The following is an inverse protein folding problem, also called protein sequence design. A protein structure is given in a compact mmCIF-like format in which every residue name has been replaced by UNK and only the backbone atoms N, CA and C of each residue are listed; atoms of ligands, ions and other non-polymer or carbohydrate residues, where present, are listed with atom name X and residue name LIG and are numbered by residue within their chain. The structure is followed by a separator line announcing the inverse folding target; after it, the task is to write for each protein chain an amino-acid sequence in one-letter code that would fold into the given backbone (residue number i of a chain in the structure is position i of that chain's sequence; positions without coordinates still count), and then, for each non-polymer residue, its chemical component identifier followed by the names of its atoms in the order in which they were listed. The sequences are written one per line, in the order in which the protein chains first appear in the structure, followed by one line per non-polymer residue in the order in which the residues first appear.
data_IF_385375992734
#
_entry.id   IF_385375992734
#
_cell.length_a   1.000
_cell.length_b   1.000
_cell.length_c   1.000
_cell.angle_alpha   90.00
_cell.angle_beta   90.00
_cell.angle_gamma   90.00
#
_symmetry.space_group_name_H-M   'P 1'
#
loop_
_entity.id
_entity.type
_entity.pdbx_description
1 polymer ?
#
# COMPACT_ATOMS: atom_id res chain seq x y z
N UNK A 1 -11.29 -18.75 -25.30
CA UNK A 1 -12.76 -18.89 -24.48
C UNK A 1 -12.11 -18.35 -22.72
N UNK A 2 -11.96 -17.25 -22.77
CA UNK A 2 -12.00 -16.49 -21.87
C UNK A 2 -12.79 -16.59 -20.73
N UNK A 3 -12.01 -17.58 -19.95
CA UNK A 3 -12.46 -18.23 -18.78
C UNK A 3 -12.84 -17.42 -17.44
N UNK A 4 -13.96 -17.10 -17.20
CA UNK A 4 -14.90 -16.27 -16.46
C UNK A 4 -14.46 -16.39 -14.71
N UNK A 5 -13.34 -15.89 -14.53
CA UNK A 5 -12.87 -16.15 -13.24
C UNK A 5 -13.60 -15.49 -12.23
N UNK A 6 -14.38 -15.60 -11.40
CA UNK A 6 -14.79 -15.07 -9.71
C UNK A 6 -13.78 -14.22 -9.57
N UNK A 7 -13.65 -13.06 -9.30
CA UNK A 7 -13.27 -11.85 -8.67
C UNK A 7 -13.80 -11.63 -7.31
N UNK A 8 -12.88 -10.96 -6.45
CA UNK A 8 -13.21 -9.87 -5.37
C UNK A 8 -13.03 -8.38 -5.68
N UNK A 9 -14.32 -8.27 -5.96
CA UNK A 9 -14.40 -6.28 -6.16
C UNK A 9 -14.63 -6.01 -5.23
N UNK A 10 -13.31 -4.75 -4.87
CA UNK A 10 -13.79 -3.80 -3.73
C UNK A 10 -14.33 -2.71 -4.51
N UNK A 11 -14.90 -1.99 -3.97
CA UNK A 11 -15.82 -0.75 -4.55
C UNK A 11 -14.77 0.68 -3.59
N UNK A 12 -14.24 1.70 -3.72
CA UNK A 12 -13.54 2.15 -2.50
C UNK A 12 -14.26 4.22 -3.24
N UNK A 13 -14.76 4.67 -2.37
CA UNK A 13 -15.28 6.05 -2.53
C UNK A 13 -14.55 7.24 -1.57
N UNK A 14 -14.58 8.45 -1.77
CA UNK A 14 -14.07 9.59 -0.88
C UNK A 14 -15.41 10.19 -0.99
N UNK A 15 -15.47 10.86 0.54
CA UNK A 15 -16.78 11.55 0.93
C UNK A 15 -16.67 12.69 1.89
N UNK A 16 -17.52 13.47 1.82
CA UNK A 16 -17.35 14.51 2.61
C UNK A 16 -18.68 14.16 3.70
N UNK A 17 -17.77 14.08 5.50
CA UNK A 17 -18.32 14.02 5.96
C UNK A 17 -19.27 15.32 6.53
N UNK A 18 -20.39 15.09 6.90
CA UNK A 18 -21.14 16.13 7.67
C UNK A 18 -21.68 16.81 6.27
N UNK A 19 -21.48 16.65 5.29
CA UNK A 19 -21.73 17.71 3.89
C UNK A 19 -23.45 17.28 3.43
N UNK A 20 -23.85 18.26 3.54
CA UNK A 20 -25.47 17.98 2.57
C UNK A 20 -24.72 18.55 1.43
N UNK A 21 -25.38 17.20 0.41
CA UNK A 21 -24.80 17.11 -1.26
C UNK A 21 -24.66 18.26 -1.89
N UNK A 22 -25.12 18.94 -1.74
CA UNK A 22 -24.63 20.85 -2.33
C UNK A 22 -23.45 21.15 -2.17
N UNK A 23 -22.47 20.98 -0.79
CA UNK A 23 -21.11 21.31 -1.14
C UNK A 23 -20.52 20.42 -1.00
N UNK A 24 -20.49 19.73 -1.92
CA UNK A 24 -19.69 18.60 -2.42
C UNK A 24 -18.47 18.97 -3.27
N UNK A 25 -18.83 19.51 -4.67
CA UNK A 25 -18.07 19.86 -5.40
C UNK A 25 -17.15 20.90 -5.32
N UNK A 26 -17.66 21.82 -4.49
CA UNK A 26 -16.39 22.77 -3.86
C UNK A 26 -15.39 22.01 -2.80
N UNK A 27 -15.54 21.30 -2.18
CA UNK A 27 -15.22 20.76 -1.12
C UNK A 27 -14.01 19.96 -1.07
N UNK A 28 -14.22 18.92 -2.66
CA UNK A 28 -13.53 18.22 -2.53
C UNK A 28 -12.88 18.42 -4.42
N UNK A 29 -13.33 19.61 -5.14
CA UNK A 29 -12.30 19.97 -6.24
C UNK A 29 -10.89 19.94 -6.33
N UNK A 30 -9.82 19.32 -6.96
CA UNK A 30 -8.90 19.61 -6.89
C UNK A 30 -7.96 18.82 -6.24
N UNK A 31 -6.48 19.44 -5.49
CA UNK A 31 -5.60 18.65 -4.96
C UNK A 31 -5.92 17.85 -4.35
N UNK A 32 -6.80 17.77 -2.71
CA UNK A 32 -7.03 16.94 -1.63
C UNK A 32 -7.88 15.97 -2.52
N UNK A 33 -8.78 15.56 -2.89
CA UNK A 33 -9.25 14.17 -4.04
C UNK A 33 -8.44 13.75 -4.79
N UNK A 34 -7.37 14.27 -5.47
CA UNK A 34 -6.36 14.04 -6.23
C UNK A 34 -5.08 13.23 -5.31
N UNK A 35 -4.75 13.77 -4.12
CA UNK A 35 -3.90 12.89 -3.38
C UNK A 35 -4.73 11.58 -2.47
N UNK A 36 -5.80 11.39 -2.63
CA UNK A 36 -6.51 10.10 -1.82
C UNK A 36 -6.07 9.44 -2.80
N UNK A 37 -7.18 9.64 -4.34
CA UNK A 37 -7.20 8.78 -5.17
C UNK A 37 -5.89 8.02 -5.45
N UNK A 38 -4.68 9.04 -5.47
CA UNK A 38 -3.14 8.64 -5.82
C UNK A 38 -3.14 7.62 -4.89
N UNK A 39 -3.36 7.53 -3.38
CA UNK A 39 -2.65 6.99 -2.67
C UNK A 39 -3.38 5.62 -2.59
N UNK A 40 -4.97 5.25 -2.75
CA UNK A 40 -5.69 4.47 -3.08
C UNK A 40 -4.99 3.94 -4.35
N UNK A 41 -4.40 4.53 -5.39
CA UNK A 41 -3.81 3.47 -6.32
C UNK A 41 -2.99 2.77 -5.81
N UNK A 42 -2.09 3.40 -5.47
CA UNK A 42 -0.34 2.80 -5.38
C UNK A 42 -0.69 1.82 -3.67
N UNK A 43 -1.90 1.93 -2.96
CA UNK A 43 -2.28 0.80 -2.55
C UNK A 43 -2.59 -0.35 -3.03
N UNK A 44 -3.32 -0.18 -4.13
CA UNK A 44 -4.11 -1.02 -4.91
C UNK A 44 -2.75 -2.25 -5.67
N UNK A 45 -2.25 -1.17 -6.47
CA UNK A 45 -0.76 -2.01 -6.71
C UNK A 45 -0.17 -2.59 -5.93
N UNK A 46 0.17 -1.92 -4.88
CA UNK A 46 1.03 -3.29 -3.60
C UNK A 46 0.17 -4.65 -3.01
N UNK A 47 -1.49 -4.76 -3.24
CA UNK A 47 -1.96 -5.38 -3.02
C UNK A 47 -2.45 -6.41 -4.38
N UNK A 48 -1.75 -6.09 -5.60
CA UNK A 48 -1.56 -6.47 -6.46
C UNK A 48 -3.18 -6.65 -7.16
N UNK A 49 -3.63 -5.33 -6.70
CA UNK A 49 -5.33 -5.23 -7.21
C UNK A 49 -4.94 -4.65 -8.51
N UNK A 50 -6.36 -5.14 -9.74
CA UNK A 50 -6.37 -4.48 -10.77
C UNK A 50 -7.29 -3.42 -10.71
N UNK A 51 -7.23 -2.25 -11.13
CA UNK A 51 -8.30 -1.40 -11.15
C UNK A 51 -9.10 -1.59 -12.49
N UNK A 52 -10.17 -1.41 -12.28
CA UNK A 52 -11.20 -1.64 -13.31
C UNK A 52 -12.04 -0.80 -14.00
N UNK A 53 -12.14 0.18 -13.04
CA UNK A 53 -12.53 1.40 -13.02
C UNK A 53 -12.00 2.81 -12.35
N UNK A 54 -12.09 3.96 -12.81
CA UNK A 54 -11.16 5.53 -11.87
C UNK A 54 -13.10 5.96 -11.84
N UNK A 55 -13.14 6.11 -10.87
CA UNK A 55 -14.66 7.15 -10.46
C UNK A 55 -14.01 8.29 -10.86
N UNK A 56 -15.08 9.49 -10.64
CA UNK A 56 -14.75 10.99 -10.69
C UNK A 56 -13.99 11.01 -9.08
N UNK A 57 -14.63 10.31 -7.73
CA UNK A 57 -14.53 9.97 -6.65
C UNK A 57 -13.47 9.15 -6.07
N UNK A 58 -13.48 8.05 -6.78
CA UNK A 58 -13.50 6.34 -6.18
C UNK A 58 -12.67 5.63 -7.22
N UNK A 59 -12.69 4.10 -6.85
CA UNK A 59 -12.12 3.33 -7.93
C UNK A 59 -12.84 2.24 -7.32
N UNK A 60 -12.67 1.49 -8.72
CA UNK A 60 -13.09 -0.50 -8.18
C UNK A 60 -12.50 -1.11 -8.82
N UNK A 61 -11.66 -1.86 -7.93
CA UNK A 61 -10.84 -2.80 -7.74
C UNK A 61 -11.05 -4.49 -8.06
N UNK A 62 -10.34 -4.77 -8.53
CA UNK A 62 -10.70 -6.87 -8.66
C UNK A 62 -9.39 -7.31 -8.05
N UNK A 63 -9.28 -8.42 -7.55
CA UNK A 63 -8.68 -9.17 -6.76
C UNK A 63 -8.78 -10.81 -7.07
N UNK A 64 -7.87 -11.14 -7.12
CA UNK A 64 -7.48 -12.54 -6.74
C UNK A 64 -7.96 -13.53 -5.60
N UNK A 65 -7.57 -12.56 -4.62
CA UNK A 65 -7.58 -13.20 -3.22
C UNK A 65 -8.42 -12.56 -2.65
N UNK A 66 -9.45 -13.10 -1.26
CA UNK A 66 -10.52 -12.25 -0.39
C UNK A 66 -9.14 -11.37 0.96
N UNK A 67 -8.21 -11.78 1.16
CA UNK A 67 -7.61 -11.39 1.59
C UNK A 67 -6.46 -10.08 1.43
N UNK A 68 -6.47 -10.55 0.21
CA UNK A 68 -5.63 -9.07 -0.36
C UNK A 68 -6.29 -8.18 -0.70
N UNK A 69 -7.73 -8.07 -0.91
CA UNK A 69 -8.76 -7.22 -1.38
C UNK A 69 -8.82 -6.35 0.31
N UNK A 70 -9.20 -7.07 1.23
CA UNK A 70 -9.58 -6.61 2.85
C UNK A 70 -8.55 -6.38 3.39
N UNK A 71 -7.30 -6.30 2.86
CA UNK A 71 -6.18 -5.91 3.56
C UNK A 71 -5.82 -4.76 2.67
N UNK A 72 -5.75 -4.59 1.53
CA UNK A 72 -5.85 -3.19 0.76
C UNK A 72 -6.76 -2.52 1.25
N UNK A 73 -8.03 -2.79 1.89
CA UNK A 73 -9.26 -1.90 2.23
C UNK A 73 -8.48 -1.24 3.13
N UNK A 74 -8.46 -1.99 4.00
CA UNK A 74 -7.51 -1.50 5.62
C UNK A 74 -5.97 -0.50 5.23
N UNK A 75 -5.27 -0.15 4.43
CA UNK A 75 -4.38 0.58 4.60
C UNK A 75 -5.17 1.26 3.75
N UNK A 76 -5.70 1.27 2.76
CA UNK A 76 -6.39 2.63 2.02
C UNK A 76 -7.29 3.81 3.17
N UNK A 77 -7.75 2.63 3.86
CA UNK A 77 -8.10 3.31 5.20
C UNK A 77 -7.65 4.29 6.32
N UNK A 78 -5.99 3.56 6.28
CA UNK A 78 -5.13 3.69 7.37
C UNK A 78 -4.81 5.54 6.65
N UNK A 79 -4.19 4.92 5.37
CA UNK A 79 -3.15 6.27 4.47
C UNK A 79 -4.12 7.27 4.36
N UNK A 80 -5.25 7.55 4.56
CA UNK A 80 -6.26 8.20 4.26
C UNK A 80 -6.82 8.90 5.51
N UNK A 81 -6.96 8.22 6.30
CA UNK A 81 -7.58 9.48 7.67
C UNK A 81 -6.29 9.99 8.31
N UNK A 82 -5.34 9.48 8.14
CA UNK A 82 -4.33 10.45 8.24
C UNK A 82 -4.19 12.29 7.46
N UNK A 83 -4.96 12.11 6.75
CA UNK A 83 -4.43 13.52 5.64
C UNK A 83 -5.25 14.36 6.31
N UNK A 84 -4.99 15.97 6.18
CA UNK A 84 -5.78 16.96 6.71
C UNK A 84 -6.82 17.19 6.16
N UNK A 85 -7.91 17.63 6.78
CA UNK A 85 -9.68 18.15 6.55
C UNK A 85 -9.11 19.27 5.75
N UNK A 86 -10.09 19.23 4.85
CA UNK A 86 -9.88 20.38 3.74
C UNK A 86 -11.16 21.81 4.00
N UNK A 87 -10.61 22.73 4.26
CA UNK A 87 -12.14 23.66 4.26
C UNK A 87 -12.82 23.81 5.30
N UNK A 88 -11.86 22.81 6.71
CA UNK A 88 -13.04 22.96 7.93
C UNK A 88 -13.49 20.90 7.72
N UNK A 89 -13.69 20.37 6.42
CA UNK A 89 -14.41 19.15 6.56
C UNK A 89 -13.43 18.14 5.89
N UNK A 90 -14.16 17.11 6.95
CA UNK A 90 -13.07 15.57 6.62
C UNK A 90 -13.39 14.51 5.79
N UNK A 91 -12.68 14.79 4.53
CA UNK A 91 -12.77 13.46 3.51
C UNK A 91 -12.60 12.21 4.50
N UNK A 92 -13.55 11.12 4.22
CA UNK A 92 -13.69 10.04 4.69
C UNK A 92 -13.63 9.05 3.51
N UNK A 93 -13.47 7.59 3.69
CA UNK A 93 -13.53 6.32 2.49
C UNK A 93 -14.76 5.46 3.49
N UNK A 94 -15.44 5.40 1.41
CA UNK A 94 -16.50 4.32 2.45
C UNK A 94 -15.96 3.03 1.56
N UNK A 95 -16.14 1.82 1.88
CA UNK A 95 -15.06 0.89 1.47
C UNK A 95 -16.44 -0.14 1.50
N UNK A 96 -16.28 -1.39 -0.02
CA UNK A 96 -17.25 -2.11 0.17
C UNK A 96 -16.45 -3.07 -0.50
N UNK A 97 -16.88 -4.71 0.09
CA UNK A 97 -16.24 -5.65 -0.69
C UNK A 97 -16.75 -6.89 -1.01
N UNK A 98 -17.31 -7.27 -2.04
CA UNK A 98 -17.89 -8.17 -2.94
C UNK A 98 -17.28 -9.41 -3.64
N UNK A 99 -17.66 -10.48 -3.43
CA UNK A 99 -17.30 -11.89 -4.25
C UNK A 99 -18.71 -12.35 -5.00
N UNK A 100 -18.76 -12.48 -6.24
CA UNK A 100 -19.25 -13.39 -6.57
C UNK A 100 -19.06 -13.92 -8.46
N UNK A 101 -19.83 -14.41 -8.95
CA UNK A 101 -19.68 -14.69 -10.65
C UNK A 101 -20.36 -13.77 -11.30
N UNK A 102 -19.66 -13.19 -11.87
CA UNK A 102 -19.71 -12.08 -13.17
C UNK A 102 -20.79 -12.84 -14.32
N UNK A 103 -21.73 -12.48 -13.77
CA UNK A 103 -22.89 -13.16 -14.78
C UNK A 103 -22.80 -12.67 -15.99
N UNK A 104 -22.88 -13.04 -17.03
CA UNK A 104 -22.84 -12.75 -18.29
C UNK A 104 -23.58 -11.28 -18.03
N UNK A 105 -23.30 -10.15 -18.92
CA UNK A 105 -24.27 -9.08 -19.01
C UNK A 105 -25.58 -9.25 -19.11
N UNK A 106 -26.67 -8.58 -18.13
CA UNK A 106 -27.83 -8.38 -18.40
C UNK A 106 -27.67 -7.44 -19.27
N UNK A 107 -28.97 -7.45 -20.14
CA UNK A 107 -29.10 -6.62 -21.46
C UNK A 107 -28.77 -5.25 -21.03
N UNK A 108 -28.71 -4.70 -20.21
CA UNK A 108 -28.32 -3.09 -19.36
C UNK A 108 -26.83 -3.25 -19.08
N UNK A 109 -25.55 -4.03 -19.31
CA UNK A 109 -24.74 -4.21 -19.09
C UNK A 109 -23.71 -3.79 -17.88
N UNK A 110 -24.48 -3.71 -16.83
CA UNK A 110 -24.84 -3.68 -15.46
C UNK A 110 -23.74 -5.04 -15.25
N UNK A 111 -22.57 -4.97 -14.37
CA UNK A 111 -21.61 -5.94 -13.66
C UNK A 111 -22.18 -5.85 -12.00
N UNK A 112 -23.65 -7.15 -11.94
CA UNK A 112 -23.87 -7.33 -10.69
C UNK A 112 -23.29 -7.27 -8.88
N UNK A 113 -22.25 -7.64 -9.60
CA UNK A 113 -21.00 -7.75 -8.41
C UNK A 113 -20.66 -6.23 -7.91
N UNK A 114 -20.17 -5.65 -9.22
CA UNK A 114 -20.18 -4.15 -8.73
C UNK A 114 -20.67 -3.27 -8.19
N UNK A 115 -21.99 -3.87 -9.05
CA UNK A 115 -23.12 -2.96 -7.86
C UNK A 115 -23.11 -3.11 -6.53
N UNK A 116 -23.42 -4.16 -6.31
CA UNK A 116 -23.56 -5.01 -5.03
C UNK A 116 -22.08 -4.31 -3.86
N UNK A 117 -20.75 -4.50 -4.11
CA UNK A 117 -19.71 -3.83 -3.55
C UNK A 117 -19.88 -2.56 -3.65
N UNK A 118 -20.55 -1.65 -4.38
CA UNK A 118 -20.87 -0.27 -4.48
C UNK A 118 -22.30 -0.34 -2.97
N UNK A 119 -23.19 -0.91 -2.69
CA UNK A 119 -24.16 -0.99 -2.23
C UNK A 119 -23.47 -1.35 -0.76
N UNK A 120 -22.64 -1.96 -0.64
CA UNK A 120 -22.04 -2.10 0.36
C UNK A 120 -21.18 -1.12 1.27
N UNK A 121 -20.52 0.25 0.19
CA UNK A 121 -19.79 0.95 0.77
C UNK A 121 -20.22 2.57 1.18
N UNK A 122 -21.66 2.43 2.15
CA UNK A 122 -22.35 2.90 2.62
C UNK A 122 -21.74 3.92 4.05
N UNK A 123 -21.17 3.52 4.15
CA UNK A 123 -21.12 4.25 6.12
C UNK A 123 -19.33 4.90 5.59
N UNK A 124 -19.22 6.14 6.51
CA UNK A 124 -17.79 6.79 6.31
C UNK A 124 -17.17 6.15 7.12
N UNK A 125 -15.85 6.19 6.81
CA UNK A 125 -14.54 5.24 7.78
C UNK A 125 -15.00 4.09 7.58
N UNK A 126 -15.38 3.17 7.18
CA UNK A 126 -16.24 1.48 7.54
C UNK A 126 -15.55 0.98 5.78
N UNK A 127 -14.78 -0.22 6.67
CA UNK A 127 -14.73 -1.29 5.64
C UNK A 127 -16.00 -2.27 5.36
N UNK A 128 -16.83 -2.57 4.99
CA UNK A 128 -17.68 -3.23 4.45
C UNK A 128 -17.90 -4.67 3.80
N UNK A 129 -17.86 -5.94 3.94
CA UNK A 129 -17.76 -6.82 3.27
C UNK A 129 -19.07 -7.82 3.06
N UNK A 130 -19.15 -8.32 1.71
CA UNK A 130 -20.73 -9.72 1.67
C UNK A 130 -19.78 -11.03 3.26
N UNK A 131 -20.94 -11.88 3.24
CA UNK A 131 -20.79 -13.33 3.40
C UNK A 131 -19.66 -14.14 2.71
N UNK A 132 -19.94 -14.10 1.43
CA UNK A 132 -18.95 -14.32 0.78
C UNK A 132 -17.27 -14.32 0.53
N UNK A 133 -17.08 -12.56 0.49
CA UNK A 133 -16.15 -12.71 0.86
C UNK A 133 -15.65 -13.32 2.64
N UNK A 134 -16.26 -12.93 3.63
CA UNK A 134 -16.03 -13.15 4.86
C UNK A 134 -15.74 -15.08 4.63
N UNK A 135 -15.96 -16.08 4.03
CA UNK A 135 -16.37 -17.60 3.93
C UNK A 135 -14.96 -17.29 3.11
N UNK A 136 -14.29 -16.76 2.45
CA UNK A 136 -12.54 -17.05 2.18
C UNK A 136 -11.84 -16.26 3.03
N UNK A 137 -11.86 -15.97 3.96
CA UNK A 137 -11.15 -15.03 4.65
C UNK A 137 -10.17 -16.16 5.31
N UNK A 138 -8.82 -15.80 5.64
CA UNK A 138 -7.77 -15.87 6.39
C UNK A 138 -8.69 -16.00 8.24
N UNK A 139 -8.67 -17.52 8.57
CA UNK A 139 -9.63 -17.54 10.06
C UNK A 139 -8.54 -16.54 11.41
N UNK A 140 -7.22 -15.98 10.97
CA UNK A 140 -7.23 -15.25 11.50
C UNK A 140 -7.59 -13.33 11.61
N UNK A 141 -7.91 -12.87 10.53
CA UNK A 141 -9.26 -12.22 10.36
C UNK A 141 -10.29 -11.77 10.37
N UNK A 142 -11.02 -13.09 10.42
CA UNK A 142 -12.28 -13.61 11.56
C UNK A 142 -12.72 -12.41 12.90
N UNK A 143 -11.64 -12.28 13.66
CA UNK A 143 -11.26 -11.52 14.77
C UNK A 143 -12.00 -10.48 14.70
N UNK A 144 -11.66 -9.38 13.74
CA UNK A 144 -11.94 -8.00 13.50
C UNK A 144 -13.32 -7.71 12.75
N UNK A 145 -14.34 -8.71 12.78
CA UNK A 145 -15.75 -8.89 11.90
C UNK A 145 -16.46 -8.79 12.89
N UNK A 146 -17.66 -7.83 12.48
CA UNK A 146 -19.01 -7.70 13.03
C UNK A 146 -19.94 -7.76 11.94
N UNK A 147 -21.43 -8.56 12.80
CA UNK A 147 -22.36 -8.30 11.44
C UNK A 147 -22.83 -6.78 11.66
N UNK A 148 -23.26 -6.96 10.37
CA UNK A 148 -23.35 -5.19 9.83
C UNK A 148 -24.79 -4.79 9.40
N UNK A 149 -25.27 -6.10 9.22
CA UNK A 149 -27.20 -6.60 8.85
C UNK A 149 -27.12 -7.08 7.13
N UNK A 150 -27.98 -6.52 6.78
CA UNK A 150 -28.29 -7.40 5.24
C UNK A 150 -28.64 -5.98 4.53
N UNK A 151 -27.86 -6.09 2.97
CA UNK A 151 -28.34 -4.94 2.42
C UNK A 151 -29.87 -5.29 1.62
N UNK A 152 -30.30 -4.05 0.88
CA UNK A 152 -31.53 -4.14 -0.13
C UNK A 152 -31.63 -5.20 -0.78
N UNK A 153 -30.01 -5.75 -0.89
CA UNK A 153 -30.13 -6.71 -2.53
C UNK A 153 -30.22 -8.33 -1.57
N UNK A 154 -30.44 -8.51 -0.82
CA UNK A 154 -30.25 -9.79 0.52
C UNK A 154 -28.96 -10.26 0.73
N UNK A 155 -27.68 -9.56 0.13
CA UNK A 155 -26.84 -9.67 0.91
C UNK A 155 -26.51 -9.69 2.56
N UNK A 156 -25.90 -10.49 2.80
CA UNK A 156 -25.34 -10.46 4.71
C UNK A 156 -24.42 -9.73 4.44
N UNK A 157 -24.04 -8.80 5.20
CA UNK A 157 -23.30 -7.93 5.06
C UNK A 157 -22.30 -7.67 6.90
N UNK A 158 -20.81 -7.75 6.59
CA UNK A 158 -19.86 -7.94 7.92
C UNK A 158 -19.35 -6.04 7.59
N UNK A 159 -19.07 -5.66 8.74
CA UNK A 159 -17.95 -4.95 9.20
C UNK A 159 -16.63 -5.40 9.31
N UNK A 160 -15.55 -4.86 9.00
CA UNK A 160 -13.99 -5.09 9.56
C UNK A 160 -13.69 -3.61 10.38
N UNK A 161 -13.05 -3.99 11.51
CA UNK A 161 -12.47 -3.44 12.65
C UNK A 161 -11.16 -2.78 11.73
N UNK A 162 -10.77 -1.90 11.48
CA UNK A 162 -9.37 -1.83 10.58
C UNK A 162 -8.80 -0.89 11.57
N UNK A 163 -9.07 -0.63 12.29
CA UNK A 163 -8.67 0.60 13.49
C UNK A 163 -7.39 -0.32 14.40
N UNK A 164 -8.31 -1.73 14.56
CA UNK A 164 -7.42 -2.57 14.87
C UNK A 164 -5.97 -2.57 14.66
N UNK A 165 -5.44 -3.32 15.73
CA UNK A 165 -3.23 -3.73 14.85
C UNK A 165 -3.85 -4.74 14.60
N UNK A 166 -3.73 -5.20 13.25
CA UNK A 166 -3.61 -6.63 12.68
C UNK A 166 -2.59 -7.52 12.75
N UNK A 167 -2.20 -8.27 13.58
CA UNK A 167 -0.96 -8.95 13.53
C UNK A 167 -0.52 -9.04 12.72
N UNK A 168 1.29 -8.78 12.57
CA UNK A 168 1.64 -9.38 11.38
C UNK A 168 2.30 -10.70 10.98
N UNK A 169 1.82 -11.88 11.89
CA UNK A 169 1.63 -13.01 12.02
C UNK A 169 0.33 -13.62 10.92
N UNK A 170 -0.87 -12.56 10.90
CA UNK A 170 -1.39 -13.21 10.23
C UNK A 170 -0.93 -12.90 8.48
N UNK A 171 -0.09 -12.31 8.45
CA UNK A 171 0.73 -12.23 6.73
C UNK A 171 1.97 -13.26 6.74
N UNK A 172 1.76 -14.38 7.36
CA UNK A 172 2.91 -15.02 7.15
C UNK A 172 2.59 -16.51 6.81
N UNK A 173 1.53 -16.46 6.30
CA UNK A 173 0.77 -17.05 5.31
C UNK A 173 1.62 -17.79 3.85
N UNK A 174 2.67 -18.49 3.56
CA UNK A 174 3.03 -17.99 2.12
C UNK A 174 1.82 -18.44 1.03
N UNK A 175 0.46 -18.75 1.37
CA UNK A 175 -0.49 -18.72 0.59
C UNK A 175 -1.19 -17.70 -0.14
N UNK A 176 -0.85 -16.49 0.74
CA UNK A 176 -1.11 -14.90 0.74
C UNK A 176 -0.18 -14.17 0.02
N UNK A 177 0.73 -14.05 -0.48
CA UNK A 177 1.71 -13.40 -1.55
C UNK A 177 2.79 -14.54 -2.21
N UNK A 178 2.41 -14.04 -3.58
CA UNK A 178 3.96 -14.91 -4.79
C UNK A 178 5.45 -14.54 -3.82
N UNK A 179 5.69 -15.25 -3.24
CA UNK A 179 7.30 -15.02 -2.90
C UNK A 179 8.06 -14.07 -2.45
N UNK A 180 7.46 -12.65 -2.21
CA UNK A 180 7.23 -11.59 -1.78
C UNK A 180 7.04 -10.86 -0.30
N UNK A 181 7.46 -10.83 0.87
CA UNK A 181 7.05 -10.13 1.76
C UNK A 181 6.17 -8.97 1.44
N UNK A 182 4.82 -8.91 1.98
CA UNK A 182 4.24 -7.53 1.27
C UNK A 182 4.77 -6.81 2.92
N UNK A 183 5.20 -5.46 2.06
CA UNK A 183 5.70 -4.05 3.14
C UNK A 183 4.76 -3.87 3.89
N UNK A 184 5.51 -3.81 5.48
CA UNK A 184 4.54 -3.63 6.85
C UNK A 184 3.32 -2.70 6.47
N UNK A 185 2.10 -2.86 6.58
CA UNK A 185 1.12 -1.93 5.96
C UNK A 185 0.76 -0.81 7.14
N UNK A 186 1.82 -0.25 7.63
CA UNK A 186 1.73 0.61 8.41
C UNK A 186 3.03 1.91 8.40
N UNK A 187 3.13 2.27 7.06
CA UNK A 187 3.93 3.14 7.29
C UNK A 187 5.34 3.19 6.16
N UNK A 188 6.17 3.92 5.99
CA UNK A 188 7.26 3.62 5.60
C UNK A 188 7.86 2.52 5.54
N UNK A 189 8.39 1.63 4.82
CA UNK A 189 8.76 0.30 4.83
C UNK A 189 10.19 0.16 3.68
N UNK A 190 11.05 0.00 4.34
CA UNK A 190 12.46 -0.61 3.69
C UNK A 190 13.22 -2.16 3.73
N UNK A 191 13.14 -2.99 2.96
CA UNK A 191 14.57 -3.57 2.90
C UNK A 191 15.66 -3.52 2.51
N UNK A 192 16.46 -3.79 2.96
CA UNK A 192 17.56 -3.92 2.42
C UNK A 192 18.71 -5.85 2.17
N UNK A 193 19.03 -5.90 1.08
CA UNK A 193 19.43 -6.91 1.05
C UNK A 193 21.09 -6.54 0.55
N UNK A 194 21.63 -7.73 1.33
CA UNK A 194 23.83 -7.24 0.78
C UNK A 194 24.00 -9.12 1.12
N UNK A 195 24.96 -9.42 0.56
CA UNK A 195 25.29 -10.69 0.38
C UNK A 195 24.10 -11.83 0.99
N UNK A 196 24.23 -12.44 2.31
CA UNK A 196 23.02 -13.25 2.65
C UNK A 196 22.35 -12.03 3.62
N UNK A 197 23.05 -11.44 4.23
CA UNK A 197 22.15 -10.23 5.07
C UNK A 197 20.60 -9.50 4.41
N UNK A 198 19.54 -9.34 5.58
CA UNK A 198 18.54 -8.77 5.11
C UNK A 198 18.55 -8.13 6.59
N UNK A 199 18.23 -6.74 6.19
CA UNK A 199 17.70 -5.64 7.28
C UNK A 199 16.64 -4.89 6.87
N UNK A 200 15.87 -5.04 7.76
CA UNK A 200 14.74 -3.98 7.54
C UNK A 200 14.35 -2.79 8.81
N UNK A 201 13.74 -1.69 8.24
CA UNK A 201 13.46 -0.62 9.24
C UNK A 201 12.17 -0.97 10.28
N UNK A 202 11.84 -0.98 10.60
CA UNK A 202 10.90 -1.47 12.05
C UNK A 202 10.62 -0.13 13.09
N UNK A 203 9.48 -0.20 13.43
CA UNK A 203 9.25 0.41 14.74
C UNK A 203 10.26 0.52 15.93
N UNK A 204 10.86 -0.58 15.85
CA UNK A 204 12.02 -0.57 16.76
C UNK A 204 13.12 -0.26 16.26
N UNK A 205 13.66 -0.14 15.12
CA UNK A 205 15.04 0.17 14.36
C UNK A 205 14.46 1.18 13.44
N UNK A 206 14.48 2.59 13.57
CA UNK A 206 13.67 3.83 12.76
C UNK A 206 15.09 4.49 11.89
N UNK A 207 15.69 4.20 11.61
CA UNK A 207 17.10 4.63 11.07
C UNK A 207 18.07 3.47 10.90
N UNK A 208 18.57 3.00 10.13
CA UNK A 208 19.79 1.90 9.42
C UNK A 208 21.20 3.00 9.18
N UNK A 209 21.96 2.22 9.90
CA UNK A 209 23.63 3.14 9.25
C UNK A 209 24.22 2.11 8.08
N UNK A 210 24.94 2.71 7.56
CA UNK A 210 25.90 1.97 6.45
C UNK A 210 27.39 2.31 6.22
N UNK A 211 27.97 1.92 6.17
CA UNK A 211 29.70 2.08 6.13
C UNK A 211 30.31 0.63 6.28
N UNK A 212 31.39 1.24 6.70
CA UNK A 212 32.70 -0.35 6.50
C UNK A 212 33.30 -0.23 7.43
N UNK A 213 32.54 0.90 8.74
CA UNK A 213 33.09 0.55 9.97
C UNK A 213 31.97 -0.88 10.89
N UNK A 214 32.43 -1.91 11.68
CA UNK A 214 31.50 -2.81 12.06
C UNK A 214 30.31 -2.60 13.19
N UNK A 215 30.52 -0.61 13.39
CA UNK A 215 29.27 0.00 14.61
C UNK A 215 28.57 -0.19 13.48
N UNK A 216 28.25 -0.22 12.38
CA UNK A 216 26.99 0.46 10.97
C UNK A 216 26.47 -1.12 11.53
N UNK A 217 24.81 -0.77 11.30
CA UNK A 217 24.09 -1.85 10.77
C UNK A 217 24.50 -2.42 9.60
N UNK A 218 24.38 -1.91 8.62
CA UNK A 218 25.29 -2.64 7.24
C UNK A 218 26.62 -2.57 7.04
N UNK A 219 26.98 -2.81 7.16
CA UNK A 219 28.46 -3.42 6.94
C UNK A 219 29.12 -3.56 5.79
N UNK A 220 29.30 -2.75 4.91
CA UNK A 220 29.54 -2.99 3.18
C UNK A 220 31.08 -2.84 2.90
N UNK A 221 31.46 -3.68 2.96
CA UNK A 221 33.09 -3.64 2.25
C UNK A 221 33.56 -3.08 1.18
N UNK A 222 34.56 -2.61 0.91
CA UNK A 222 35.12 -1.30 -0.06
C UNK A 222 35.93 -0.58 0.32
N UNK A 223 37.38 -0.24 -0.76
CA UNK A 223 37.89 0.79 -0.28
C UNK A 223 37.33 2.30 -0.41
N UNK A 224 36.10 2.38 -1.14
CA UNK A 224 35.68 3.25 -1.13
C UNK A 224 34.60 3.87 0.08
N UNK A 225 34.39 2.88 0.78
CA UNK A 225 33.01 3.05 1.18
C UNK A 225 33.74 3.69 2.71
N UNK A 226 33.49 4.62 3.48
CA UNK A 226 33.58 5.64 4.43
C UNK A 226 33.28 4.36 5.45
N UNK A 227 33.92 5.11 6.11
CA UNK A 227 33.85 4.59 8.01
C UNK A 227 32.15 4.53 8.29
N UNK A 228 31.48 5.62 7.98
CA UNK A 228 30.30 5.80 8.34
C UNK A 228 29.55 6.45 6.92
N UNK A 229 28.82 5.77 6.33
CA UNK A 229 28.92 6.41 4.53
C UNK A 229 27.41 7.05 4.42
N UNK A 230 26.52 6.51 5.03
CA UNK A 230 24.81 7.37 4.46
C UNK A 230 24.27 6.52 6.14
N UNK A 231 23.14 7.05 5.79
CA UNK A 231 22.16 6.58 6.84
C UNK A 231 20.42 7.04 6.37
N UNK A 232 20.01 5.89 6.49
CA UNK A 232 18.48 5.42 5.72
C UNK A 232 17.79 5.62 6.78
N UNK A 233 16.43 6.27 6.77
CA UNK A 233 15.70 6.33 8.11
C UNK A 233 14.21 6.67 7.56
N UNK A 234 13.44 6.67 8.31
CA UNK A 234 11.86 6.26 7.80
C UNK A 234 11.91 8.07 8.77
N UNK A 235 11.28 8.85 7.91
CA UNK A 235 10.18 10.00 7.78
C UNK A 235 9.10 10.43 7.42
N UNK A 236 8.14 10.15 8.71
CA UNK A 236 6.89 10.54 8.49
C UNK A 236 5.92 9.17 7.26
N UNK A 237 5.92 9.91 6.14
CA UNK A 237 5.58 9.19 4.93
C UNK A 237 6.41 8.72 4.15
N UNK A 238 8.34 8.55 4.53
CA UNK A 238 8.97 8.14 3.21
C UNK A 238 9.98 7.77 3.87
N UNK A 239 10.91 7.08 3.50
CA UNK A 239 12.08 6.31 3.19
C UNK A 239 12.92 7.52 3.04
N UNK A 240 14.38 7.96 4.02
CA UNK A 240 15.02 8.80 3.35
C UNK A 240 16.67 8.68 3.43
N UNK A 241 17.34 8.26 2.37
CA UNK A 241 18.29 7.94 2.42
C UNK A 241 19.36 9.27 2.47
N UNK A 242 20.46 10.09 3.62
CA UNK A 242 21.41 10.97 3.80
C UNK A 242 22.48 10.17 3.33
N UNK A 243 23.27 11.41 2.55
CA UNK A 243 24.97 10.39 2.16
C UNK A 243 25.68 11.69 2.68
N UNK A 244 26.74 11.69 3.79
CA UNK A 244 27.28 12.58 4.50
C UNK A 244 28.60 12.85 3.76
N UNK A 245 28.97 11.86 2.75
CA UNK A 245 30.45 11.80 2.35
C UNK A 245 30.44 12.42 1.12
N UNK A 246 32.10 13.35 0.58
CA UNK A 246 32.44 13.47 -0.43
C UNK A 246 32.36 12.30 -1.86
N UNK A 247 32.72 10.70 -1.46
CA UNK A 247 32.76 9.67 -2.67
C UNK A 247 31.44 9.66 -2.76
N UNK A 248 30.11 9.74 -2.71
CA UNK A 248 28.70 9.69 -2.63
C UNK A 248 28.28 8.36 -3.09
N UNK A 249 27.11 8.51 -2.54
CA UNK A 249 25.76 7.22 -2.64
C UNK A 249 25.58 7.05 -3.67
N UNK A 250 25.80 6.22 -4.96
CA UNK A 250 24.83 5.96 -6.29
C UNK A 250 23.39 5.19 -5.81
N UNK A 251 22.42 6.06 -6.02
CA UNK A 251 20.88 5.18 -6.26
C UNK A 251 20.42 4.75 -7.51
N UNK A 252 20.82 3.70 -8.16
CA UNK A 252 19.78 2.91 -9.26
C UNK A 252 18.77 2.56 -8.89
N UNK A 253 17.57 3.24 -9.27
CA UNK A 253 16.25 2.59 -9.25
C UNK A 253 16.05 1.41 -10.14
N UNK A 254 15.20 0.14 -10.69
CA UNK A 254 14.72 -0.46 -11.14
C UNK A 254 14.28 -0.10 -12.28
N UNK A 255 13.34 1.09 -12.22
CA UNK A 255 12.98 2.22 -13.36
C UNK A 255 13.04 3.82 -13.00
N UNK A 256 13.98 4.23 -13.45
CA UNK A 256 14.44 5.46 -13.74
C UNK A 256 15.79 5.57 -13.87
N UNK A 257 16.43 6.80 -13.25
CA UNK A 257 17.93 7.55 -13.78
C UNK A 257 18.56 7.36 -12.34
N UNK A 258 19.45 6.60 -12.85
CA UNK A 258 20.61 6.60 -12.10
C UNK A 258 21.20 7.95 -11.20
N UNK A 259 21.30 8.32 -10.14
CA UNK A 259 21.22 9.63 -9.11
C UNK A 259 22.82 8.93 -8.31
N UNK A 260 23.85 10.09 -8.63
CA UNK A 260 24.72 10.43 -7.97
C UNK A 260 24.48 10.91 -6.37
N UNK A 261 24.23 11.15 -5.43
CA UNK A 261 24.13 11.57 -4.14
C UNK A 261 25.18 11.85 -3.76
N UNK A 262 25.92 13.18 -2.99
CA UNK A 262 26.84 13.18 -2.29
C UNK A 262 26.46 14.65 -1.45
N UNK A 263 26.95 14.85 -0.38
CA UNK A 263 26.65 15.65 0.88
C UNK A 263 24.89 16.02 0.81
N UNK A 264 23.67 15.02 0.95
CA UNK A 264 22.38 15.25 0.16
C UNK A 264 21.44 14.35 0.94
N UNK A 265 20.38 14.25 0.47
CA UNK A 265 19.51 13.37 0.74
C UNK A 265 18.17 13.30 -0.14
N UNK A 266 17.48 11.58 -0.58
CA UNK A 266 16.98 11.27 -1.63
C UNK A 266 16.09 10.38 -0.68
N UNK A 267 14.54 10.57 -1.19
CA UNK A 267 13.99 9.53 -0.68
C UNK A 267 13.73 8.21 -1.78
N UNK A 268 13.93 7.47 -0.97
CA UNK A 268 14.04 5.85 -1.72
C UNK A 268 12.44 5.73 -1.62
N UNK A 269 11.95 5.04 -3.22
CA UNK A 269 10.96 4.26 -3.63
C UNK A 269 11.25 3.26 -4.83
N UNK A 270 10.01 2.51 -4.51
CA UNK A 270 10.25 1.48 -5.47
C UNK A 270 11.58 0.11 -4.97
N UNK A 271 12.09 -0.40 -5.97
CA UNK A 271 13.06 -1.24 -6.14
C UNK A 271 14.67 -0.63 -6.32
N UNK A 272 15.31 -1.18 -6.12
CA UNK A 272 16.49 -0.56 -6.83
C UNK A 272 18.27 -1.38 -6.20
N UNK A 273 18.83 -0.45 -6.77
CA UNK A 273 20.48 -0.93 -6.08
C UNK A 273 21.22 0.56 -5.81
N UNK A 274 21.71 0.31 -4.30
CA UNK A 274 22.96 1.26 -3.41
C UNK A 274 24.14 0.71 -4.11
N UNK A 275 25.11 1.84 -4.48
CA UNK A 275 26.53 1.80 -4.45
C UNK A 275 26.91 2.83 -3.75
N UNK A 276 28.23 2.48 -2.79
CA UNK A 276 28.88 3.39 -2.02
C UNK A 276 30.15 3.86 -2.64
N UNK A 277 30.45 5.16 -2.98
CA UNK A 277 31.62 5.44 -3.46
C UNK A 277 31.91 4.98 -4.96
N UNK A 278 31.18 4.66 -5.61
CA UNK A 278 30.87 4.26 -7.15
C UNK A 278 29.90 4.31 -7.58
N UNK A 279 29.80 4.89 -8.92
CA UNK A 279 28.36 4.67 -9.83
C UNK A 279 28.28 3.21 -10.21
N UNK A 280 26.75 3.26 -10.92
CA UNK A 280 26.12 1.81 -10.88
C UNK A 280 26.80 0.94 -12.33
N UNK A 281 27.34 2.01 -12.99
CA UNK A 281 28.11 1.38 -14.39
C UNK A 281 27.43 -0.02 -15.27
N UNK A 282 26.18 -0.21 -14.73
CA UNK A 282 26.01 -1.83 -15.34
C UNK A 282 26.38 -2.79 -14.40
N UNK A 283 26.93 -3.04 -13.43
CA UNK A 283 27.50 -3.67 -12.81
C UNK A 283 26.65 -4.48 -11.51
N UNK A 284 26.21 -5.14 -11.33
CA UNK A 284 25.04 -5.39 -10.22
C UNK A 284 25.87 -5.84 -8.47
N UNK A 285 27.21 -6.15 -9.40
CA UNK A 285 28.24 -6.97 -8.00
C UNK A 285 28.45 -5.71 -7.11
N UNK A 286 28.39 -6.27 -5.56
CA UNK A 286 28.56 -5.26 -4.51
C UNK A 286 27.73 -3.94 -4.17
N UNK A 287 26.23 -4.06 -4.76
CA UNK A 287 25.72 -3.30 -4.65
C UNK A 287 24.91 -3.63 -3.34
N UNK A 288 23.99 -3.06 -2.92
CA UNK A 288 22.64 -3.48 -1.87
C UNK A 288 21.48 -3.24 -2.29
N UNK A 289 21.12 -4.17 -2.93
CA UNK A 289 19.44 -4.02 -3.06
C UNK A 289 18.41 -3.32 -2.08
N UNK A 290 17.59 -3.07 -2.73
CA UNK A 290 16.61 -2.17 -1.71
C UNK A 290 15.29 -2.35 -2.22
N UNK A 291 14.04 -2.50 -1.25
CA UNK A 291 12.83 -2.48 -1.52
C UNK A 291 12.11 -1.20 -0.80
N UNK A 292 11.96 0.19 -1.04
CA UNK A 292 11.50 0.89 -0.60
C UNK A 292 9.72 1.23 -0.71
N UNK A 293 9.30 1.68 -0.20
CA UNK A 293 7.72 1.54 0.11
C UNK A 293 7.51 2.47 0.69
N UNK A 294 6.53 3.72 0.64
CA UNK A 294 6.03 4.65 1.35
C UNK A 294 5.23 6.02 0.25
#
# INVERSE_FOLDING_TARGET
MSSSRSKYRLHAEVVVTGAVSADFDDAIAGHPLERRLNRMERVAAIYLGQIDKKLSNGLQIAFDRADAALLCACEMQQRCSVLPQVSGHRLALRIGIHHGLVLQRSKDGVDNVREIASQLALADDVIVASDTVIAALNPDLLKFIQPAGETSAGVVAYQFDWRRDIPSSTFDSESVWPASKPPNPIGPYLVLHYDQKTLELSKGKPAITVGREKLNDLVVAGDRVSRNHCRIEKQEACIVLTDTITNGTSVAPEEGVELMLKKGSVILRGKGMLFFGRSFGGERRGGVRYEAYG
#
